data_IF_431448844658
#
_entry.id   IF_431448844658
#
_cell.length_a   1.000
_cell.length_b   1.000
_cell.length_c   1.000
_cell.angle_alpha   90.00
_cell.angle_beta   90.00
_cell.angle_gamma   90.00
#
_symmetry.space_group_name_H-M   'P 1'
#
loop_
_entity.id
_entity.type
_entity.pdbx_description
1 polymer ?
#
# COMPACT_ATOMS: atom_id res chain seq x y z
N UNK A 1 -17.31 1.54 7.21
CA UNK A 1 -16.43 0.29 7.71
C UNK A 1 -17.89 -0.18 9.27
N UNK A 2 -18.06 -1.74 9.41
CA UNK A 2 -17.77 -1.97 10.78
C UNK A 2 -16.58 -1.48 11.36
N UNK A 3 -16.86 -0.48 11.96
CA UNK A 3 -15.26 0.03 12.71
C UNK A 3 -14.69 -0.93 13.23
N UNK A 4 -13.73 -2.03 13.27
CA UNK A 4 -12.93 -2.46 13.87
C UNK A 4 -12.49 -1.94 15.22
N UNK A 5 -13.17 -2.79 15.99
CA UNK A 5 -13.07 -2.63 17.11
C UNK A 5 -11.62 -2.24 17.70
N UNK A 6 -11.55 -0.87 18.49
CA UNK A 6 -9.95 -0.44 18.80
C UNK A 6 -9.24 -1.60 19.74
N UNK A 7 -8.39 -1.43 19.84
CA UNK A 7 -7.13 -2.53 20.03
C UNK A 7 -6.47 -2.22 21.90
N UNK A 8 -6.74 -2.93 22.81
CA UNK A 8 -6.45 -2.44 23.68
C UNK A 8 -4.46 -2.95 23.84
N UNK A 9 -4.02 -2.22 25.04
CA UNK A 9 -2.54 -2.00 25.32
C UNK A 9 -2.19 -3.25 24.86
N UNK A 10 -2.41 -4.15 26.52
CA UNK A 10 -2.09 -5.39 26.20
C UNK A 10 -2.02 -5.94 25.18
N UNK A 11 -2.99 -5.89 24.56
CA UNK A 11 -3.63 -6.77 23.39
C UNK A 11 -2.18 -6.18 22.33
N UNK A 12 -1.80 -5.23 22.13
CA UNK A 12 -0.79 -4.88 21.11
C UNK A 12 0.48 -5.68 21.49
N UNK A 13 1.12 -5.23 22.97
CA UNK A 13 2.14 -5.55 23.37
C UNK A 13 1.91 -7.37 23.09
N UNK A 14 1.03 -8.80 23.38
CA UNK A 14 1.41 -9.44 22.97
C UNK A 14 1.44 -10.02 21.65
N UNK A 15 0.37 -9.20 20.75
CA UNK A 15 0.35 -9.00 19.39
C UNK A 15 1.76 -8.92 18.81
N UNK A 16 2.71 -7.95 19.22
CA UNK A 16 3.77 -7.42 18.61
C UNK A 16 4.84 -7.62 19.17
N UNK A 17 4.59 -8.55 20.08
CA UNK A 17 5.86 -8.59 20.73
C UNK A 17 6.99 -8.15 21.70
N UNK A 18 5.82 -6.71 22.39
CA UNK A 18 7.07 -5.23 22.81
C UNK A 18 7.11 -5.74 24.12
N UNK A 19 7.74 -5.99 24.67
CA UNK A 19 8.42 -5.21 26.27
C UNK A 19 7.86 -4.36 26.57
N UNK A 20 7.44 -4.80 28.10
CA UNK A 20 6.66 -3.75 29.24
C UNK A 20 7.50 -2.32 29.09
N UNK A 21 8.59 -2.16 28.96
CA UNK A 21 8.87 -1.49 29.31
C UNK A 21 9.24 -0.15 28.08
N UNK A 22 9.40 -1.10 26.76
CA UNK A 22 9.13 -0.62 25.83
C UNK A 22 7.77 0.22 25.14
N UNK A 23 6.78 -0.76 25.38
CA UNK A 23 5.26 -0.30 25.44
C UNK A 23 5.35 1.18 25.78
N UNK A 24 5.65 1.07 27.50
CA UNK A 24 5.76 2.53 28.33
C UNK A 24 6.69 3.62 27.86
N UNK A 25 7.74 3.51 27.07
CA UNK A 25 8.36 4.58 26.34
C UNK A 25 8.03 4.79 24.82
N UNK A 26 7.17 3.94 24.26
CA UNK A 26 6.63 4.22 22.83
C UNK A 26 5.73 5.40 23.11
N UNK A 27 4.56 4.59 23.93
CA UNK A 27 3.22 5.65 24.25
C UNK A 27 3.98 7.03 24.72
N UNK A 28 4.39 7.24 25.17
CA UNK A 28 4.83 8.77 25.77
C UNK A 28 5.74 9.26 24.86
N UNK A 29 6.90 8.53 24.05
CA UNK A 29 7.61 9.17 23.17
C UNK A 29 6.59 9.06 22.00
N UNK A 30 5.46 8.95 21.70
CA UNK A 30 4.63 9.13 20.62
C UNK A 30 5.29 7.94 19.65
N UNK A 31 5.98 7.07 19.24
CA UNK A 31 5.74 6.25 18.45
C UNK A 31 4.77 5.05 18.33
N UNK A 32 3.78 5.57 19.42
CA UNK A 32 2.18 5.17 19.42
C UNK A 32 1.27 5.93 19.77
N UNK A 33 0.31 6.01 19.07
CA UNK A 33 -0.72 7.38 19.36
C UNK A 33 -2.20 6.84 19.93
N UNK A 34 -2.45 6.95 21.39
CA UNK A 34 -3.88 6.28 21.49
C UNK A 34 -4.76 7.27 21.25
N UNK A 35 -5.88 6.34 20.84
CA UNK A 35 -7.30 7.16 20.40
C UNK A 35 -7.96 8.89 21.32
N UNK A 36 -8.10 8.23 22.56
CA UNK A 36 -7.93 8.75 23.69
C UNK A 36 -7.08 8.83 24.56
N UNK A 37 -6.15 9.35 25.71
CA UNK A 37 -6.01 8.97 27.12
C UNK A 37 -7.31 8.92 28.00
N UNK A 38 -8.26 7.44 28.35
CA UNK A 38 -9.17 7.73 29.46
C UNK A 38 -8.41 8.88 30.40
N UNK A 39 -8.88 9.01 31.51
CA UNK A 39 -8.59 9.56 32.63
C UNK A 39 -8.10 8.09 33.67
N UNK A 40 -7.43 7.66 33.98
CA UNK A 40 -6.92 6.22 34.32
C UNK A 40 -5.54 5.94 34.31
N UNK A 41 -5.91 4.49 34.89
CA UNK A 41 -4.03 3.82 34.52
C UNK A 41 -4.08 3.16 33.33
N UNK A 42 -2.80 3.25 32.78
CA UNK A 42 -2.64 3.78 31.38
C UNK A 42 -2.59 2.08 30.32
N UNK A 43 -3.60 1.04 31.39
CA UNK A 43 -3.43 -0.11 31.10
C UNK A 43 -5.28 -0.26 30.05
N UNK A 44 -5.79 0.90 30.32
CA UNK A 44 -7.14 0.99 29.71
C UNK A 44 -7.32 2.07 28.09
N UNK A 45 -5.81 2.31 27.69
CA UNK A 45 -5.13 2.86 26.54
C UNK A 45 -5.90 2.08 25.41
N UNK A 46 -6.74 2.55 24.45
CA UNK A 46 -7.52 2.34 23.48
C UNK A 46 -6.59 3.44 22.18
N UNK A 47 -6.31 2.00 21.44
CA UNK A 47 -5.69 2.20 20.02
C UNK A 47 -6.40 1.80 18.87
N UNK A 48 -6.27 2.62 17.32
CA UNK A 48 -7.24 2.60 16.36
C UNK A 48 -6.14 0.63 16.06
N UNK A 49 -6.87 -0.16 15.77
CA UNK A 49 -6.38 -1.78 15.25
C UNK A 49 -5.30 -1.62 14.42
N UNK A 50 -4.90 -0.64 13.69
CA UNK A 50 -3.51 -0.45 12.77
C UNK A 50 -2.51 -0.33 13.80
N UNK A 51 -3.10 0.41 14.87
CA UNK A 51 -1.74 0.73 15.61
C UNK A 51 -1.03 -0.69 16.22
N UNK A 52 -1.40 -2.03 16.02
CA UNK A 52 -0.89 -2.96 16.29
C UNK A 52 0.18 -3.01 15.02
N UNK A 53 -0.16 -3.09 14.18
CA UNK A 53 0.59 -3.41 12.53
C UNK A 53 1.69 -2.49 12.67
N UNK A 54 1.54 -0.83 12.81
CA UNK A 54 2.44 0.02 13.20
C UNK A 54 3.72 -0.58 14.43
N UNK A 55 2.77 -1.13 15.42
CA UNK A 55 3.99 -1.13 16.72
C UNK A 55 4.91 -2.70 16.49
N UNK A 56 4.12 -3.70 15.54
CA UNK A 56 5.31 -4.86 15.05
C UNK A 56 6.06 -4.74 13.86
N UNK A 57 5.85 -3.32 12.58
CA UNK A 57 7.22 -2.85 12.04
C UNK A 57 8.12 -2.39 12.47
N UNK A 58 7.64 -1.70 13.72
CA UNK A 58 8.84 -0.71 14.87
C UNK A 58 9.56 -1.44 15.71
N UNK A 59 8.54 -2.57 15.99
CA UNK A 59 9.71 -3.72 16.69
C UNK A 59 10.53 -4.40 16.57
N UNK A 60 10.13 -4.53 14.93
CA UNK A 60 11.24 -5.72 14.07
C UNK A 60 12.58 -4.44 14.04
N UNK A 61 11.92 -3.30 13.64
CA UNK A 61 12.98 -2.12 13.21
C UNK A 61 13.80 -1.71 14.41
N UNK A 62 13.15 -2.10 15.64
CA UNK A 62 14.31 -1.52 16.71
C UNK A 62 14.82 -2.90 17.05
N UNK A 63 14.48 -3.67 16.95
CA UNK A 63 15.57 -5.17 16.63
C UNK A 63 16.78 -5.11 15.88
N UNK A 64 16.77 -4.22 15.28
CA UNK A 64 17.61 -3.89 13.45
C UNK A 64 18.39 -2.84 13.75
N UNK A 65 18.28 -2.03 15.38
CA UNK A 65 19.35 -1.06 15.65
C UNK A 65 18.37 0.78 15.01
N UNK A 66 17.42 0.42 14.16
CA UNK A 66 16.67 1.88 14.29
C UNK A 66 16.37 2.67 15.38
N UNK A 67 17.08 3.87 15.52
CA UNK A 67 16.73 4.96 16.04
C UNK A 67 15.20 4.88 16.51
N UNK A 68 14.76 5.71 18.00
CA UNK A 68 13.51 6.19 17.71
C UNK A 68 13.10 7.35 16.91
N UNK A 69 14.02 8.41 16.43
CA UNK A 69 13.52 9.50 15.52
C UNK A 69 13.63 8.73 14.41
N UNK A 70 13.71 7.56 13.83
CA UNK A 70 13.77 7.34 12.59
C UNK A 70 12.52 6.01 12.83
N UNK A 71 12.00 5.53 14.01
CA UNK A 71 10.62 5.02 14.18
C UNK A 71 9.70 5.76 14.05
N UNK A 72 9.93 7.21 14.54
CA UNK A 72 8.83 8.15 14.70
C UNK A 72 8.60 9.09 13.13
N UNK A 73 9.83 9.24 12.45
CA UNK A 73 9.71 9.46 10.89
C UNK A 73 8.93 8.15 10.57
N UNK A 74 9.14 7.14 10.28
CA UNK A 74 8.32 6.24 9.35
C UNK A 74 6.61 5.99 10.04
N UNK A 75 6.50 5.91 11.51
CA UNK A 75 5.44 6.11 12.25
C UNK A 75 4.58 7.56 11.75
N UNK A 76 5.24 8.42 11.48
CA UNK A 76 4.47 9.45 10.74
C UNK A 76 4.35 9.55 9.28
N UNK A 77 4.86 8.82 8.21
CA UNK A 77 4.44 8.52 6.83
C UNK A 77 3.42 7.29 7.17
N UNK A 78 3.27 6.92 7.59
CA UNK A 78 1.58 5.40 7.98
C UNK A 78 0.78 6.22 8.60
N UNK A 79 0.62 7.26 9.10
CA UNK A 79 -0.25 7.98 10.01
C UNK A 79 -1.04 9.06 8.88
N UNK A 80 0.09 9.54 8.36
CA UNK A 80 -0.19 10.91 7.42
C UNK A 80 -1.17 9.86 5.98
N UNK A 81 -1.04 8.79 5.34
CA UNK A 81 -0.94 7.32 4.93
C UNK A 81 -2.73 7.33 5.33
N UNK A 82 -3.13 7.12 6.52
CA UNK A 82 -4.01 6.39 7.09
C UNK A 82 -4.83 8.18 7.11
N UNK A 83 -4.51 9.35 7.70
CA UNK A 83 -5.20 9.98 7.84
C UNK A 83 -5.80 10.90 6.44
N UNK A 84 -4.81 11.12 5.42
CA UNK A 84 -5.34 11.29 3.53
C UNK A 84 -6.72 10.23 3.29
N UNK A 85 -6.68 9.08 3.68
CA UNK A 85 -8.00 8.27 3.11
C UNK A 85 -8.82 8.40 4.04
N UNK A 86 -8.16 8.36 5.35
CA UNK A 86 -9.67 8.59 6.30
C UNK A 86 -10.33 9.87 6.16
N UNK A 87 -9.53 10.90 5.53
CA UNK A 87 -10.36 12.54 5.32
C UNK A 87 -10.97 12.05 3.92
N UNK A 88 -10.91 11.21 2.87
CA UNK A 88 -11.12 11.03 1.93
C UNK A 88 -12.70 10.60 1.89
N UNK A 89 -13.05 10.03 3.38
CA UNK A 89 -14.05 8.63 3.63
C UNK A 89 -13.83 7.31 3.00
N UNK A 90 -12.43 7.22 3.01
CA UNK A 90 -12.48 5.31 2.42
C UNK A 90 -12.20 4.72 2.59
N UNK A 91 -12.59 3.62 2.79
CA UNK A 91 -12.68 2.36 3.45
C UNK A 91 -11.39 1.66 2.32
N UNK A 92 -10.87 0.31 3.34
CA UNK A 92 -9.75 -0.26 2.54
C UNK A 92 -10.17 -1.00 1.37
N UNK A 93 -11.30 -1.42 1.42
CA UNK A 93 -11.93 -2.28 -0.33
C UNK A 93 -12.16 -0.92 -0.77
N UNK A 94 -12.22 0.29 -0.52
CA UNK A 94 -12.58 1.39 -1.67
C UNK A 94 -11.64 1.61 -2.06
N UNK A 95 -9.81 1.86 -1.42
CA UNK A 95 -8.64 2.54 -1.52
C UNK A 95 -7.97 1.34 -2.67
N UNK A 96 -8.72 -0.07 -2.25
CA UNK A 96 -8.10 -1.05 -3.25
C UNK A 96 -9.10 -0.85 -4.58
N UNK A 97 -10.43 -0.39 -4.91
CA UNK A 97 -11.39 -0.79 -6.13
C UNK A 97 -10.28 0.76 -6.72
N UNK A 98 -10.08 1.86 -5.98
CA UNK A 98 -9.46 3.10 -6.51
C UNK A 98 -8.06 2.63 -7.26
N UNK A 99 -7.31 1.84 -6.80
CA UNK A 99 -5.71 1.28 -7.04
C UNK A 99 -6.05 0.45 -8.38
N UNK A 100 -6.70 -0.68 -8.43
CA UNK A 100 -7.35 -1.03 -9.39
C UNK A 100 -7.82 -0.62 -10.59
N UNK A 101 -8.47 0.89 -10.22
CA UNK A 101 -8.81 1.30 -11.64
C UNK A 101 -7.95 2.33 -11.90
N UNK A 102 -6.76 2.91 -11.33
CA UNK A 102 -6.09 3.50 -11.61
C UNK A 102 -4.88 2.74 -12.62
N UNK A 103 -4.27 1.32 -12.07
CA UNK A 103 -3.85 0.23 -13.15
C UNK A 103 -4.54 0.27 -14.30
N UNK A 104 -5.71 0.13 -14.45
CA UNK A 104 -6.51 -0.21 -15.54
C UNK A 104 -6.40 1.06 -16.54
N UNK A 105 -6.61 2.17 -15.91
CA UNK A 105 -6.08 3.35 -17.14
C UNK A 105 -4.97 3.21 -17.07
N UNK A 106 -3.71 3.28 -16.31
CA UNK A 106 -2.62 3.14 -16.74
C UNK A 106 -2.18 1.98 -18.23
N UNK A 107 -2.56 0.77 -18.06
CA UNK A 107 -2.70 -0.05 -19.11
C UNK A 107 -3.52 0.56 -19.81
N UNK A 108 -4.61 1.32 -20.53
CA UNK A 108 -5.05 1.43 -21.16
C UNK A 108 -4.24 2.58 -22.05
N UNK A 109 -4.19 4.05 -21.02
CA UNK A 109 -2.86 5.19 -21.83
C UNK A 109 -1.71 4.66 -22.33
N UNK A 110 -0.92 3.44 -21.41
CA UNK A 110 0.21 2.99 -22.12
C UNK A 110 -0.44 2.10 -23.49
N UNK A 111 -1.05 1.34 -23.78
CA UNK A 111 -1.26 0.76 -24.95
C UNK A 111 -2.19 1.80 -26.31
N UNK A 112 -2.69 2.99 -25.54
CA UNK A 112 -2.80 4.28 -26.54
C UNK A 112 -1.92 4.64 -26.97
N UNK A 113 -0.90 4.90 -26.20
CA UNK A 113 0.50 5.82 -27.24
C UNK A 113 1.04 4.88 -27.62
N UNK A 114 1.32 3.40 -27.37
CA UNK A 114 1.77 2.31 -28.29
C UNK A 114 0.92 2.40 -29.54
N UNK A 115 -0.76 2.34 -29.75
CA UNK A 115 -1.33 2.62 -30.66
C UNK A 115 -0.73 3.52 -32.07
N UNK A 116 -0.64 4.67 -30.88
CA UNK A 116 -0.28 6.16 -31.49
C UNK A 116 1.38 6.03 -32.02
N UNK A 117 2.51 5.04 -31.37
CA UNK A 117 3.34 4.85 -32.44
C UNK A 117 3.11 4.43 -33.30
N UNK A 118 2.93 3.15 -33.28
CA UNK A 118 2.06 2.09 -34.69
C UNK A 118 1.37 2.96 -35.62
N UNK A 119 0.45 3.77 -35.40
CA UNK A 119 -0.11 4.85 -36.30
C UNK A 119 0.56 5.72 -36.90
N UNK A 120 1.67 6.07 -36.42
CA UNK A 120 3.20 7.21 -37.12
C UNK A 120 3.84 6.17 -37.59
N UNK A 121 4.35 5.44 -37.38
CA UNK A 121 5.00 3.90 -38.27
C UNK A 121 4.46 3.92 -39.46
N UNK A 122 2.88 3.19 -39.50
CA UNK A 122 2.24 3.12 -40.59
C UNK A 122 2.10 4.19 -41.31
N UNK A 123 1.73 5.25 -41.49
CA UNK A 123 1.38 6.29 -41.95
C UNK A 123 2.70 7.17 -42.36
N UNK A 124 3.68 7.01 -42.04
CA UNK A 124 5.59 6.91 -42.40
C UNK A 124 5.53 7.66 -43.77
N UNK A 125 6.33 8.04 -44.06
CA UNK A 125 6.80 8.47 -45.74
C UNK A 125 7.77 7.20 -45.93
N UNK A 126 7.78 5.74 -46.55
CA UNK A 126 8.30 4.99 -46.72
C UNK A 126 8.14 3.80 -45.92
N UNK A 127 7.20 3.65 -45.45
CA UNK A 127 6.63 2.15 -44.60
C UNK A 127 6.05 1.78 -45.84
N UNK A 128 6.50 0.25 -46.08
CA UNK A 128 5.95 -0.80 -47.27
C UNK A 128 5.47 -1.60 -46.12
N UNK A 129 3.99 -1.59 -46.17
CA UNK A 129 2.81 -2.44 -45.97
C UNK A 129 2.70 -3.61 -46.19
N UNK A 130 3.08 -4.17 -47.58
CA UNK A 130 3.28 -4.95 -48.02
C UNK A 130 4.39 -6.47 -47.25
N UNK A 131 5.37 -5.24 -47.19
CA UNK A 131 6.73 -6.57 -46.39
C UNK A 131 6.56 -6.25 -44.48
N UNK A 132 5.78 -5.40 -44.26
CA UNK A 132 5.62 -5.68 -42.60
C UNK A 132 3.57 -5.90 -42.52
N UNK A 133 3.28 -7.54 -42.93
CA UNK A 133 1.92 -7.45 -42.31
C UNK A 133 1.80 -7.87 -40.89
N UNK A 134 2.37 -7.79 -40.24
CA UNK A 134 2.32 -8.44 -38.95
C UNK A 134 2.31 -7.15 -38.02
N UNK A 135 2.92 -6.00 -38.30
CA UNK A 135 2.74 -4.53 -37.84
C UNK A 135 1.40 -3.88 -38.00
N UNK A 136 1.08 -4.15 -39.32
CA UNK A 136 -0.25 -3.88 -40.36
C UNK A 136 -1.55 -4.84 -39.50
N UNK A 137 -1.22 -5.52 -39.69
CA UNK A 137 -2.41 -6.59 -38.87
C UNK A 137 -2.57 -6.01 -36.97
N UNK A 138 -1.18 -5.62 -36.55
CA UNK A 138 -1.19 -5.13 -35.00
C UNK A 138 -1.54 -3.84 -35.01
N UNK A 139 -2.35 -3.07 -35.93
CA UNK A 139 -2.39 -1.49 -35.84
C UNK A 139 -4.04 -1.53 -36.30
N UNK A 140 -4.79 -0.85 -35.32
CA UNK A 140 -6.19 -0.89 -35.08
C UNK A 140 -6.20 0.67 -34.84
N UNK A 141 -6.97 0.91 -36.20
CA UNK A 141 -7.74 2.59 -36.19
C UNK A 141 -8.74 2.64 -35.33
N UNK A 142 -8.97 2.75 -34.14
CA UNK A 142 -9.74 2.97 -33.15
C UNK A 142 -10.01 4.63 -33.03
N UNK A 143 -11.69 4.67 -33.20
CA UNK A 143 -12.13 6.43 -33.18
C UNK A 143 -12.08 6.81 -31.69
N UNK A 144 -12.01 8.36 -30.95
CA UNK A 144 -12.15 8.39 -29.53
C UNK A 144 -13.75 7.74 -29.02
N UNK A 145 -14.42 7.55 -29.41
CA UNK A 145 -15.89 7.09 -29.14
C UNK A 145 -15.69 5.36 -28.82
N UNK A 146 -14.84 4.99 -30.17
CA UNK A 146 -14.42 3.44 -29.53
C UNK A 146 -13.29 3.28 -28.30
N UNK A 147 -12.30 3.78 -28.79
CA UNK A 147 -11.50 4.10 -27.16
C UNK A 147 -11.87 4.51 -26.01
N UNK A 148 -13.21 4.86 -25.75
CA UNK A 148 -14.05 5.55 -24.58
C UNK A 148 -14.78 4.17 -23.81
N UNK A 149 -15.41 3.25 -25.18
CA UNK A 149 -16.10 2.42 -25.11
C UNK A 149 -15.34 0.84 -24.57
N UNK A 150 -14.05 0.94 -25.55
CA UNK A 150 -13.18 -0.10 -24.99
C UNK A 150 -12.85 0.12 -23.08
N UNK A 151 -12.47 1.46 -23.19
CA UNK A 151 -11.94 1.83 -21.52
C UNK A 151 -12.73 1.17 -20.69
N UNK A 152 -14.12 1.71 -20.95
CA UNK A 152 -15.36 1.35 -20.05
C UNK A 152 -15.88 0.08 -19.81
N UNK A 153 -15.14 -1.05 -21.06
CA UNK A 153 -15.32 -2.11 -20.69
C UNK A 153 -14.62 -3.19 -20.03
N UNK A 154 -13.32 -2.16 -20.41
CA UNK A 154 -11.37 -2.82 -19.24
C UNK A 154 -12.18 -2.66 -17.80
N UNK A 155 -12.52 -1.19 -17.67
CA UNK A 155 -13.16 -0.96 -16.52
C UNK A 155 -14.66 -2.18 -15.75
N UNK A 156 -15.14 -2.24 -16.11
CA UNK A 156 -16.50 -2.89 -16.22
C UNK A 156 -15.84 -4.70 -15.94
N UNK A 157 -14.67 -5.22 -16.60
CA UNK A 157 -14.34 -6.32 -16.62
C UNK A 157 -13.32 -6.37 -15.37
N UNK A 158 -12.86 -5.37 -15.13
CA UNK A 158 -11.36 -5.26 -13.66
C UNK A 158 -12.55 -5.08 -12.57
N UNK A 159 -14.10 -4.47 -12.39
CA UNK A 159 -14.70 -4.93 -11.69
C UNK A 159 -15.36 -6.29 -11.03
N UNK A 160 -15.07 -7.21 -12.29
CA UNK A 160 -15.14 -8.40 -11.75
C UNK A 160 -14.24 -9.27 -10.54
N UNK A 161 -14.61 -9.67 -9.72
CA UNK A 161 -13.95 -10.63 -9.05
C UNK A 161 -13.04 -10.68 -8.74
N UNK A 162 -11.97 -9.70 -8.28
CA UNK A 162 -11.08 -9.72 -7.57
C UNK A 162 -11.59 -9.86 -5.90
N UNK A 163 -11.31 -10.98 -5.77
CA UNK A 163 -10.96 -11.59 -4.15
C UNK A 163 -12.81 -11.56 -3.75
N UNK A 164 -13.70 -12.16 -4.62
CA UNK A 164 -15.10 -12.14 -4.17
C UNK A 164 -16.12 -10.91 -3.61
N UNK A 165 -15.39 -9.30 -3.69
CA UNK A 165 -16.42 -9.01 -3.37
C UNK A 165 -15.86 -7.91 -4.91
N UNK A 166 -17.21 -6.96 -5.31
CA UNK A 166 -16.90 -6.29 -6.16
C UNK A 166 -16.38 -4.88 -6.02
N UNK A 167 -14.81 -4.53 -6.33
CA UNK A 167 -14.25 -3.67 -5.78
C UNK A 167 -14.64 -2.14 -6.75
N UNK A 168 -14.77 -2.73 -7.72
CA UNK A 168 -15.45 -1.02 -8.88
C UNK A 168 -16.70 -0.82 -8.25
N UNK A 169 -17.13 0.34 -8.04
CA UNK A 169 -18.39 0.35 -7.97
C UNK A 169 -18.61 2.06 -8.52
N UNK A 170 -19.96 2.35 -9.11
CA UNK A 170 -20.35 3.87 -9.85
C UNK A 170 -19.30 5.21 -9.08
N UNK A 171 -19.76 4.41 -7.46
CA UNK A 171 -19.47 5.58 -6.22
C UNK A 171 -17.63 5.36 -6.58
N UNK A 172 -16.92 4.04 -6.52
CA UNK A 172 -15.33 4.47 -6.85
C UNK A 172 -15.18 5.41 -7.98
N UNK A 173 -16.04 5.22 -9.17
CA UNK A 173 -15.90 6.05 -10.50
C UNK A 173 -16.27 7.54 -9.92
N UNK A 174 -16.73 7.60 -9.11
CA UNK A 174 -17.30 9.25 -8.89
C UNK A 174 -16.02 10.11 -8.43
N UNK A 175 -15.81 9.26 -7.20
CA UNK A 175 -14.45 9.40 -6.43
C UNK A 175 -13.17 9.50 -6.92
N UNK A 176 -12.78 9.01 -8.04
CA UNK A 176 -11.61 8.76 -8.87
C UNK A 176 -11.52 10.49 -9.69
N UNK A 177 -12.85 10.75 -9.75
CA UNK A 177 -12.70 12.11 -10.41
C UNK A 177 -12.47 13.09 -9.64
N UNK A 178 -12.06 13.13 -8.51
CA UNK A 178 -11.88 14.05 -7.31
C UNK A 178 -10.07 13.33 -6.51
N UNK A 179 -9.70 12.83 -6.88
CA UNK A 179 -8.46 12.30 -6.11
C UNK A 179 -7.68 12.11 -7.14
N UNK A 180 -6.74 13.20 -6.77
CA UNK A 180 -5.52 13.17 -7.68
C UNK A 180 -4.48 11.96 -7.50
N UNK A 181 -4.14 11.80 -8.60
CA UNK A 181 -3.13 10.69 -8.94
C UNK A 181 -2.02 10.46 -8.05
N UNK A 182 -0.82 11.71 -8.08
CA UNK A 182 0.26 11.75 -7.48
C UNK A 182 0.08 11.04 -5.70
N UNK A 183 -0.93 12.51 -5.33
CA UNK A 183 -1.16 12.35 -4.29
C UNK A 183 -1.58 10.84 -3.57
N UNK A 184 -2.41 10.06 -4.05
CA UNK A 184 -3.10 9.03 -3.95
C UNK A 184 -1.80 8.03 -3.99
N UNK A 185 -1.18 8.26 -4.92
CA UNK A 185 0.18 7.20 -4.62
C UNK A 185 0.79 7.21 -3.52
N UNK A 186 1.45 8.53 -3.26
CA UNK A 186 2.35 8.87 -2.42
C UNK A 186 1.90 8.88 -1.36
N UNK A 187 0.48 8.03 -1.39
CA UNK A 187 0.15 7.39 0.43
C UNK A 187 -0.39 5.94 0.31
N UNK A 188 -0.70 5.39 -0.93
CA UNK A 188 -1.03 3.95 -1.24
C UNK A 188 0.21 2.94 -0.27
N UNK A 189 0.86 3.09 -0.52
CA UNK A 189 2.18 1.65 -0.02
C UNK A 189 2.02 1.87 1.39
N UNK A 190 2.05 2.96 1.92
CA UNK A 190 2.08 2.95 3.58
C UNK A 190 0.51 2.78 3.73
N UNK A 191 -0.41 2.82 3.65
CA UNK A 191 -1.69 2.41 4.01
C UNK A 191 -2.03 0.95 3.52
N UNK A 192 -1.80 0.88 2.53
CA UNK A 192 -1.59 -1.06 2.17
C UNK A 192 -0.91 -1.56 3.32
N UNK A 193 -0.17 -0.84 3.87
CA UNK A 193 0.93 -2.02 4.72
C UNK A 193 0.51 -2.06 5.82
N UNK A 194 -0.37 -0.83 6.48
CA UNK A 194 -0.56 -0.84 7.84
C UNK A 194 -2.07 -1.42 8.24
N UNK A 195 -2.67 -1.52 6.92
CA UNK A 195 -4.24 -1.81 6.94
C UNK A 195 -4.35 -3.57 6.63
N UNK A 196 -3.37 -4.18 6.23
CA UNK A 196 -3.15 -5.54 6.35
C UNK A 196 -3.67 -6.26 7.38
N UNK A 197 -4.27 -7.15 7.10
CA UNK A 197 -5.02 -8.12 8.22
C UNK A 197 -4.51 -9.83 7.16
N UNK A 198 -3.78 -10.47 7.49
CA UNK A 198 -3.28 -11.78 6.83
C UNK A 198 -4.37 -12.64 8.03
N UNK A 199 -5.04 -13.34 7.15
CA UNK A 199 -5.69 -14.61 7.33
C UNK A 199 -5.46 -16.13 7.55
N UNK A 200 -5.51 -16.61 8.46
CA UNK A 200 -4.85 -18.61 8.94
C UNK A 200 -5.36 -19.08 7.49
N UNK A 201 -6.77 -19.04 6.94
CA UNK A 201 -7.31 -19.86 6.34
C UNK A 201 -7.76 -19.53 5.17
N UNK A 202 -6.49 -18.60 4.18
CA UNK A 202 -6.25 -18.45 3.26
C UNK A 202 -4.73 -19.30 2.19
N UNK A 203 -5.38 -20.70 2.63
CA UNK A 203 -3.74 -21.09 1.60
C UNK A 203 -3.83 -21.04 0.44
N UNK A 204 -4.19 -20.48 -0.61
CA UNK A 204 -4.29 -20.04 -1.64
C UNK A 204 -3.57 -18.99 -1.51
N UNK A 205 -2.25 -18.55 -1.63
CA UNK A 205 -1.23 -17.49 -1.48
C UNK A 205 -1.48 -16.18 -2.90
N UNK A 206 -2.93 -15.63 -2.08
CA UNK A 206 -2.94 -14.82 -3.10
C UNK A 206 -3.14 -13.04 -2.07
N UNK A 207 -2.46 -13.17 -1.34
CA UNK A 207 -1.51 -12.43 -0.75
C UNK A 207 -1.07 -10.86 -2.29
N UNK A 208 -1.70 -10.11 -2.27
CA UNK A 208 -0.97 -9.25 -2.88
C UNK A 208 0.86 -9.44 -3.22
N UNK A 209 1.51 -9.75 -4.28
CA UNK A 209 2.81 -10.06 -4.56
C UNK A 209 3.71 -10.37 -3.54
N UNK A 210 3.54 -11.45 -2.37
CA UNK A 210 4.19 -11.39 -1.48
C UNK A 210 5.46 -11.82 -1.39
N UNK A 211 6.19 -11.49 -2.74
CA UNK A 211 7.60 -11.36 -3.08
C UNK A 211 8.34 -10.08 -2.36
N UNK A 212 7.72 -9.01 -2.19
CA UNK A 212 8.27 -7.83 -2.11
C UNK A 212 8.77 -7.26 -0.44
N UNK A 213 9.89 -7.54 -0.04
CA UNK A 213 10.24 -7.14 1.15
C UNK A 213 10.03 -5.18 1.12
N UNK A 214 9.95 -5.49 2.40
CA UNK A 214 9.50 -3.17 2.62
C UNK A 214 11.15 -3.13 3.08
N UNK A 215 11.55 -2.22 2.02
CA UNK A 215 12.80 -1.69 2.10
C UNK A 215 13.10 -0.33 2.89
N UNK A 216 13.76 0.25 4.00
CA UNK A 216 13.76 1.51 4.88
C UNK A 216 15.13 1.97 4.74
N UNK A 217 14.86 3.11 4.44
CA UNK A 217 16.30 3.81 4.52
C UNK A 217 16.49 4.98 5.47
N UNK A 218 17.79 5.39 5.63
CA UNK A 218 17.77 6.84 6.33
C UNK A 218 18.19 7.32 5.14
N UNK A 219 17.78 9.20 4.97
CA UNK A 219 17.97 10.44 4.30
C UNK A 219 18.60 11.16 4.83
N UNK A 220 20.11 11.67 4.37
CA UNK A 220 20.66 12.44 4.67
C UNK A 220 21.64 12.29 6.29
N UNK A 221 22.32 13.13 6.64
CA UNK A 221 22.64 12.92 7.82
C UNK A 221 21.66 12.97 9.36
N UNK A 222 20.62 13.19 8.96
CA UNK A 222 19.64 13.46 10.30
C UNK A 222 19.01 12.01 10.26
N UNK A 223 18.57 11.55 11.31
CA UNK A 223 17.46 10.78 11.76
C UNK A 223 16.02 10.28 10.79
N UNK A 224 15.51 10.74 9.69
CA UNK A 224 15.12 11.03 8.70
C UNK A 224 14.88 9.27 7.99
N UNK A 225 13.71 8.98 8.13
CA UNK A 225 13.40 7.49 7.57
C UNK A 225 12.33 7.37 6.72
N UNK A 226 12.73 6.95 5.21
CA UNK A 226 11.79 6.72 4.12
C UNK A 226 11.56 4.66 4.04
N UNK A 227 10.25 4.57 3.06
CA UNK A 227 10.29 3.57 2.35
C UNK A 227 9.82 2.97 1.42
N UNK A 228 10.12 2.05 0.64
CA UNK A 228 9.34 1.65 -0.57
C UNK A 228 9.14 0.22 -0.52
N UNK A 229 8.58 -0.38 -1.11
CA UNK A 229 8.16 -1.41 -1.36
C UNK A 229 8.81 -2.33 -2.79
N UNK A 230 9.01 -3.59 -2.84
CA UNK A 230 10.01 -4.31 -4.43
C UNK A 230 11.56 -3.93 -5.24
N UNK A 231 11.03 -3.82 -6.14
CA UNK A 231 12.74 -3.74 -6.54
C UNK A 231 12.71 -2.32 -7.19
N UNK A 232 12.10 -1.37 -6.67
CA UNK A 232 12.43 0.03 -7.02
C UNK A 232 12.56 0.74 -5.96
N UNK A 233 12.96 0.24 -4.61
CA UNK A 233 13.02 0.76 -3.48
C UNK A 233 14.88 0.98 -3.80
N UNK A 234 15.26 0.43 -4.38
CA UNK A 234 16.92 0.67 -4.51
C UNK A 234 17.19 1.98 -5.01
N UNK A 235 16.48 2.17 -5.98
CA UNK A 235 16.48 3.57 -6.62
C UNK A 235 16.50 4.70 -6.70
N UNK A 236 15.20 4.46 -5.39
CA UNK A 236 14.61 5.74 -4.52
C UNK A 236 15.59 5.88 -3.52
N UNK A 237 15.91 4.93 -3.15
CA UNK A 237 17.23 4.82 -1.90
C UNK A 237 18.30 5.59 -2.61
N UNK A 238 18.59 5.52 -3.55
CA UNK A 238 19.93 6.09 -3.99
C UNK A 238 19.85 7.43 -4.59
N UNK A 239 18.88 7.97 -4.91
CA UNK A 239 18.41 9.00 -5.19
C UNK A 239 17.91 10.24 -3.59
N UNK A 240 17.89 9.11 -2.70
CA UNK A 240 17.83 9.78 -1.16
C UNK A 240 19.39 9.70 -0.77
N UNK A 241 20.36 9.35 -1.87
CA UNK A 241 21.34 9.37 -1.08
C UNK A 241 21.89 8.33 0.33
N UNK A 242 21.33 7.43 0.27
CA UNK A 242 21.17 6.35 1.57
C UNK A 242 22.18 5.36 1.00
N UNK A 243 22.84 5.29 2.58
CA UNK A 243 24.55 4.47 2.49
C UNK A 243 24.07 2.93 2.41
N UNK A 244 22.70 2.31 3.32
CA UNK A 244 22.57 1.66 3.64
C UNK A 244 20.98 1.28 3.49
N UNK A 245 20.27 -0.31 3.44
CA UNK A 245 18.82 -0.38 3.76
C UNK A 245 18.69 -1.09 4.68
N UNK A 246 17.60 -1.47 5.55
CA UNK A 246 17.17 -2.48 5.53
C UNK A 246 15.84 -3.12 5.33
N UNK A 247 16.13 -4.75 4.70
CA UNK A 247 14.75 -4.98 4.08
C UNK A 247 14.18 -6.11 5.12
N UNK A 248 12.46 -5.76 5.47
CA UNK A 248 11.78 -5.92 6.61
C UNK A 248 10.52 -6.94 5.72
N UNK A 249 10.40 -8.38 5.94
CA UNK A 249 9.15 -9.07 5.47
C UNK A 249 8.15 -8.48 6.46
N UNK A 250 7.59 -7.39 5.95
CA UNK A 250 6.59 -6.45 6.48
C UNK A 250 4.74 -7.97 6.40
N UNK A 251 5.13 -8.49 5.48
CA UNK A 251 3.69 -9.39 5.46
C UNK A 251 3.91 -10.56 6.23
N UNK A 252 4.85 -11.29 6.61
CA UNK A 252 5.47 -12.47 7.87
C UNK A 252 5.02 -12.00 9.04
N UNK A 253 5.94 -10.40 9.49
CA UNK A 253 5.46 -9.81 10.95
C UNK A 253 4.26 -9.60 10.70
N UNK A 254 3.15 -8.88 10.12
CA UNK A 254 1.66 -8.73 10.22
C UNK A 254 0.85 -9.98 10.04
N UNK A 255 1.67 -11.17 9.38
CA UNK A 255 0.84 -13.21 9.34
C UNK A 255 1.14 -13.28 10.87
N UNK A 256 1.99 -12.75 11.69
CA UNK A 256 2.54 -13.20 12.83
C UNK A 256 1.27 -12.27 13.65
N UNK A 257 1.48 -10.93 13.49
CA UNK A 257 -0.28 -10.14 14.44
C UNK A 257 -1.01 -10.67 14.72
N UNK A 258 -1.17 -11.06 13.54
CA UNK A 258 -3.04 -11.54 13.58
C UNK A 258 -3.25 -13.32 13.57
N UNK A 259 -2.25 -13.97 13.28
CA UNK A 259 -2.57 -15.22 13.24
C UNK A 259 -1.79 -15.80 14.86
N UNK A 260 -1.13 -14.86 15.68
CA UNK A 260 -0.42 -15.35 16.99
C UNK A 260 -1.19 -15.69 17.81
N UNK A 261 -1.88 -16.60 18.73
CA UNK A 261 -2.78 -17.21 19.70
C UNK A 261 -2.44 -16.37 20.51
N UNK A 262 -3.73 -16.02 21.16
CA UNK A 262 -4.07 -15.53 22.66
C UNK A 262 -3.84 -15.43 23.50
N UNK A 263 -3.19 -16.96 23.64
CA UNK A 263 -2.40 -17.23 24.75
C UNK A 263 -0.63 -17.03 24.93
N UNK A 264 -0.47 -16.39 23.74
CA UNK A 264 1.41 -16.31 23.43
C UNK A 264 2.39 -17.18 23.65
N UNK A 265 1.32 -18.31 23.08
CA UNK A 265 2.09 -19.51 22.84
C UNK A 265 2.87 -19.66 21.36
N UNK A 266 4.01 -19.41 20.67
CA UNK A 266 4.81 -19.89 19.81
C UNK A 266 4.61 -21.44 19.22
N UNK A 267 4.12 -21.30 18.11
CA UNK A 267 4.34 -23.49 16.71
C UNK A 267 5.45 -23.04 17.53
#
# INVERSE_FOLDING_TARGET
MPTQKPILRGDIMVKAAIPRDVMTFWVRGGVLRPMEAPTGTGFKLRFSWYEANIAAIMNQLRILGVKIEGMLSIGRVYREAIAYFDGLGLNRNQVYGLWSLFIVEDSFVARMLRQAELRNLVNSPGFDRDKNPSIVAAFVDLSEDEQEEELKEAMLAAAGEAHGEKRLTREIAEIRENVEREDFYRHLHAYLTVTEQPKADDPAGHSANLEEMTYFWRTGEGDEYRFAWGPKASGEATKDGAKAMIAVDVTAVLYEVWNRPEDGTFP
#
